data_IF_820995013388
#
_entry.id   IF_820995013388
#
_cell.length_a   1.000
_cell.length_b   1.000
_cell.length_c   1.000
_cell.angle_alpha   90.00
_cell.angle_beta   90.00
_cell.angle_gamma   90.00
#
_symmetry.space_group_name_H-M   'P 1'
#
loop_
_entity.id
_entity.type
_entity.pdbx_description
1 polymer ?
#
# COMPACT_ATOMS: atom_id res chain seq x y z
N UNK A 1 84.04 -64.57 -11.76
CA UNK A 1 84.57 -65.44 -13.15
C UNK A 1 82.74 -65.25 -14.06
N UNK A 2 82.69 -64.40 -14.21
CA UNK A 2 81.81 -64.77 -15.99
C UNK A 2 80.06 -65.76 -15.83
N UNK A 3 79.76 -65.09 -16.68
CA UNK A 3 78.22 -64.49 -17.33
C UNK A 3 77.05 -65.99 -16.77
N UNK A 4 75.59 -65.46 -16.91
CA UNK A 4 74.94 -64.98 -17.57
C UNK A 4 73.45 -65.06 -17.77
N UNK A 5 72.39 -64.23 -18.30
CA UNK A 5 71.11 -64.83 -18.83
C UNK A 5 69.70 -64.46 -17.27
N UNK A 6 69.21 -63.53 -17.84
CA UNK A 6 68.29 -63.57 -18.18
C UNK A 6 67.13 -63.96 -17.41
N UNK A 7 65.57 -62.97 -17.75
CA UNK A 7 64.67 -63.23 -18.30
C UNK A 7 63.33 -61.70 -17.73
N UNK A 8 62.76 -61.12 -18.49
CA UNK A 8 61.40 -60.31 -18.74
C UNK A 8 60.88 -59.44 -17.43
N UNK A 9 60.60 -58.43 -17.33
CA UNK A 9 59.66 -57.97 -16.53
C UNK A 9 59.39 -56.39 -16.89
N UNK A 10 58.79 -56.33 -18.51
CA UNK A 10 58.40 -55.03 -18.69
C UNK A 10 57.00 -54.73 -18.09
N UNK A 11 56.97 -54.08 -16.90
CA UNK A 11 55.83 -53.40 -16.16
C UNK A 11 55.61 -52.33 -16.60
N UNK A 12 54.60 -52.10 -17.80
CA UNK A 12 54.09 -50.76 -18.35
C UNK A 12 53.15 -50.03 -16.84
N UNK A 13 53.55 -48.79 -16.38
CA UNK A 13 52.70 -48.32 -15.65
C UNK A 13 51.67 -48.06 -16.65
N UNK A 14 50.52 -48.05 -16.51
CA UNK A 14 49.47 -47.75 -16.76
C UNK A 14 49.07 -46.67 -16.14
N UNK A 15 48.79 -45.52 -16.35
CA UNK A 15 48.89 -44.64 -15.23
C UNK A 15 47.20 -44.11 -16.60
N UNK A 16 45.70 -44.96 -15.32
CA UNK A 16 44.53 -44.49 -15.93
C UNK A 16 44.04 -43.78 -15.50
N UNK A 17 44.75 -41.97 -16.19
CA UNK A 17 43.73 -41.02 -16.23
C UNK A 17 42.37 -40.99 -17.45
N UNK A 18 41.41 -41.59 -16.31
CA UNK A 18 39.92 -41.00 -17.05
C UNK A 18 39.53 -39.74 -16.64
N UNK A 19 39.49 -38.90 -17.34
CA UNK A 19 38.99 -37.78 -17.04
C UNK A 19 37.24 -37.87 -16.44
N UNK A 20 37.73 -37.50 -15.38
CA UNK A 20 36.15 -36.87 -14.49
C UNK A 20 35.46 -35.91 -15.80
N UNK A 21 34.14 -36.87 -16.30
CA UNK A 21 33.42 -35.91 -17.45
C UNK A 21 32.71 -35.15 -16.00
N UNK A 22 32.94 -34.13 -15.68
CA UNK A 22 32.14 -32.60 -15.49
C UNK A 22 31.10 -32.22 -16.37
N UNK A 23 29.94 -33.25 -16.14
CA UNK A 23 28.54 -33.09 -16.68
C UNK A 23 28.25 -31.51 -16.58
N UNK A 24 28.19 -31.09 -17.30
CA UNK A 24 27.28 -29.36 -17.25
C UNK A 24 25.94 -29.54 -16.66
N UNK A 25 25.74 -29.60 -15.39
CA UNK A 25 24.92 -29.63 -14.43
C UNK A 25 23.87 -28.14 -15.11
N UNK A 26 23.26 -27.84 -16.23
CA UNK A 26 22.53 -27.18 -17.49
C UNK A 26 21.24 -27.33 -16.04
N UNK A 27 21.22 -26.48 -15.13
CA UNK A 27 20.33 -25.89 -14.57
C UNK A 27 19.54 -25.11 -15.25
N UNK A 28 18.32 -26.22 -15.20
CA UNK A 28 16.84 -24.90 -16.87
C UNK A 28 16.78 -24.10 -15.84
N UNK A 29 17.15 -22.89 -16.28
CA UNK A 29 17.02 -21.64 -15.95
C UNK A 29 15.55 -21.14 -15.31
N UNK A 30 15.09 -21.17 -14.81
CA UNK A 30 13.20 -20.98 -13.91
C UNK A 30 12.73 -19.95 -14.91
N UNK A 31 11.41 -19.82 -15.24
CA UNK A 31 10.82 -18.91 -15.80
C UNK A 31 10.67 -17.92 -15.27
N UNK A 32 11.33 -16.66 -15.36
CA UNK A 32 10.95 -15.39 -14.52
C UNK A 32 10.09 -15.30 -14.35
N UNK A 33 9.24 -14.74 -13.30
CA UNK A 33 7.80 -14.06 -12.91
C UNK A 33 7.83 -12.92 -13.84
N UNK A 34 6.57 -12.96 -14.63
CA UNK A 34 6.48 -11.71 -15.30
C UNK A 34 5.95 -9.78 -14.51
N UNK A 35 6.40 -9.15 -14.69
CA UNK A 35 6.49 -7.52 -14.60
C UNK A 35 5.30 -6.86 -14.77
N UNK A 36 4.71 -6.12 -14.42
CA UNK A 36 3.85 -5.62 -15.50
C UNK A 36 4.08 -3.73 -14.95
N UNK A 37 3.59 -3.37 -15.59
CA UNK A 37 3.48 -1.48 -15.46
C UNK A 37 1.74 -1.51 -14.34
N UNK A 38 1.60 -0.63 -13.71
CA UNK A 38 0.23 -0.91 -12.81
C UNK A 38 -0.79 -0.36 -13.77
N UNK A 39 -0.64 0.22 -14.72
CA UNK A 39 -1.96 0.56 -15.91
C UNK A 39 -2.44 -0.75 -16.87
N UNK A 40 -1.20 -1.74 -16.44
CA UNK A 40 -1.97 -2.93 -17.20
C UNK A 40 -2.68 -3.88 -16.25
N UNK A 41 -2.92 -3.68 -15.10
CA UNK A 41 -3.22 -4.78 -14.14
C UNK A 41 -4.36 -4.27 -13.07
N UNK A 42 -4.45 -2.82 -13.36
CA UNK A 42 -5.11 -2.02 -12.37
C UNK A 42 -5.87 -1.52 -13.28
N UNK A 43 -7.19 -0.69 -12.66
CA UNK A 43 -7.95 0.48 -13.14
C UNK A 43 -7.42 1.75 -13.59
N UNK A 44 -7.72 2.81 -13.51
CA UNK A 44 -6.63 4.18 -13.33
C UNK A 44 -7.28 4.62 -12.29
N UNK A 45 -8.39 4.29 -11.57
CA UNK A 45 -8.68 4.52 -10.22
C UNK A 45 -7.53 3.84 -9.33
N UNK A 46 -7.47 2.74 -9.29
CA UNK A 46 -6.66 1.86 -8.28
C UNK A 46 -5.41 2.45 -8.59
N UNK A 47 -4.70 2.78 -9.56
CA UNK A 47 -3.59 3.47 -9.59
C UNK A 47 -3.33 4.70 -9.33
N UNK A 48 -3.95 5.58 -9.42
CA UNK A 48 -3.95 6.94 -8.72
C UNK A 48 -5.29 7.73 -7.99
N UNK A 49 -5.03 8.53 -7.19
CA UNK A 49 -6.45 9.31 -6.51
C UNK A 49 -5.62 10.41 -5.85
N UNK A 50 -6.46 11.58 -5.37
CA UNK A 50 -5.86 12.64 -4.37
C UNK A 50 -5.09 12.00 -3.18
N UNK A 51 -5.09 10.88 -2.87
CA UNK A 51 -4.49 10.56 -1.83
C UNK A 51 -3.24 9.48 -1.50
N UNK A 52 -3.27 8.53 -3.00
CA UNK A 52 -2.27 7.37 -3.25
C UNK A 52 -1.95 7.50 -4.34
N UNK A 53 -1.03 6.72 -5.23
CA UNK A 53 -0.25 6.83 -6.39
C UNK A 53 0.35 5.06 -6.34
N UNK A 54 0.33 4.40 -7.43
CA UNK A 54 1.31 3.31 -7.47
C UNK A 54 2.27 3.64 -8.00
N UNK A 55 3.47 3.03 -7.54
CA UNK A 55 4.42 3.63 -8.65
C UNK A 55 5.64 2.24 -8.59
N UNK A 56 6.35 2.61 -9.79
CA UNK A 56 7.12 1.19 -10.00
C UNK A 56 6.83 0.38 -10.89
N UNK A 57 7.13 -0.73 -11.11
CA UNK A 57 7.01 -2.04 -11.93
C UNK A 57 5.96 -2.77 -10.03
N UNK A 58 5.28 -3.64 -11.46
CA UNK A 58 4.44 -4.80 -10.77
C UNK A 58 5.04 -5.81 -10.64
N UNK A 59 5.62 -6.53 -9.74
CA UNK A 59 6.19 -7.93 -10.01
C UNK A 59 4.85 -9.14 -9.83
N UNK A 60 4.77 -10.06 -10.27
CA UNK A 60 4.19 -11.15 -9.55
C UNK A 60 4.83 -12.31 -8.32
N UNK A 61 4.23 -12.15 -7.69
CA UNK A 61 5.65 -12.93 -6.20
C UNK A 61 4.52 -13.81 -5.66
N UNK A 62 4.86 -15.00 -5.61
CA UNK A 62 3.89 -15.63 -4.87
C UNK A 62 2.27 -15.92 -5.43
N UNK A 63 2.42 -15.82 -6.41
CA UNK A 63 1.18 -15.87 -7.42
C UNK A 63 0.61 -14.51 -6.99
N UNK A 64 0.85 -13.68 -6.31
CA UNK A 64 -0.04 -12.21 -6.38
C UNK A 64 1.13 -10.85 -6.98
N UNK A 65 0.49 -9.78 -7.53
CA UNK A 65 1.12 -8.39 -7.98
C UNK A 65 1.48 -8.15 -6.86
N UNK A 66 2.73 -7.50 -6.85
CA UNK A 66 3.37 -6.86 -5.59
C UNK A 66 3.22 -4.85 -6.10
N UNK A 67 2.36 -4.32 -5.12
CA UNK A 67 2.26 -3.26 -5.52
C UNK A 67 3.32 -2.28 -4.62
N UNK A 68 4.06 -1.00 -4.97
CA UNK A 68 4.52 -0.24 -3.87
C UNK A 68 3.50 0.88 -4.16
N UNK A 69 2.45 1.06 -2.63
CA UNK A 69 1.58 2.42 -2.51
C UNK A 69 2.08 3.75 -1.71
N UNK A 70 2.43 4.65 -2.71
CA UNK A 70 2.66 5.94 -2.10
C UNK A 70 2.10 6.75 -1.89
N UNK A 71 1.79 7.21 -0.55
CA UNK A 71 0.44 8.23 0.19
C UNK A 71 0.95 9.34 1.20
N UNK A 72 0.63 10.18 1.04
CA UNK A 72 1.17 11.45 2.38
C UNK A 72 1.94 10.65 3.90
N UNK A 73 1.50 9.50 4.14
CA UNK A 73 1.47 8.47 5.01
C UNK A 73 2.83 8.19 5.14
N UNK A 74 3.73 8.02 4.04
CA UNK A 74 4.49 6.70 3.40
C UNK A 74 4.31 5.90 2.54
N UNK A 75 5.28 5.21 1.49
CA UNK A 75 5.13 4.30 1.33
C UNK A 75 5.15 2.74 1.35
N UNK A 76 3.99 2.52 1.03
CA UNK A 76 3.68 0.99 1.69
C UNK A 76 3.50 -0.74 0.58
N UNK A 77 4.49 -1.25 0.61
CA UNK A 77 4.34 -2.64 0.33
C UNK A 77 2.90 -3.09 0.18
N UNK A 78 2.29 -3.52 -0.97
CA UNK A 78 0.73 -4.22 -0.66
C UNK A 78 1.35 -5.36 -1.86
N UNK A 79 0.70 -6.61 -1.71
CA UNK A 79 0.31 -7.73 -1.55
C UNK A 79 -1.01 -8.31 -2.57
N UNK A 80 -1.25 -7.96 -3.68
CA UNK A 80 -2.07 -8.60 -4.13
C UNK A 80 -3.65 -7.13 -3.73
N UNK A 81 -4.32 -7.07 -5.70
CA UNK A 81 -5.29 -6.36 -5.66
C UNK A 81 -6.40 -6.21 -4.84
N UNK A 82 -6.79 -7.61 -4.25
CA UNK A 82 -7.99 -7.00 -3.16
C UNK A 82 -7.49 -6.40 -2.34
N UNK A 83 -6.26 -6.45 -1.24
CA UNK A 83 -5.77 -5.82 -0.62
C UNK A 83 -5.09 -4.31 -0.72
N UNK A 84 -5.04 -3.98 -2.02
CA UNK A 84 -4.73 -2.80 -2.12
C UNK A 84 -5.89 -2.00 -2.34
N UNK A 85 -7.21 -2.82 -2.52
CA UNK A 85 -8.44 -1.83 -2.85
C UNK A 85 -8.60 -1.60 -1.12
N UNK A 86 -8.76 -2.16 -0.44
CA UNK A 86 -8.86 -2.08 1.24
C UNK A 86 -7.70 -1.12 1.51
N UNK A 87 -6.54 -1.32 1.36
CA UNK A 87 -5.72 -0.12 1.90
C UNK A 87 -5.99 1.21 1.00
N UNK A 88 -6.35 1.50 -0.10
CA UNK A 88 -6.60 2.44 -0.56
C UNK A 88 -7.50 3.15 -0.16
N UNK A 89 -8.76 2.19 0.65
CA UNK A 89 -10.07 3.05 1.76
C UNK A 89 -9.75 3.36 2.70
N UNK A 90 -8.54 2.69 3.29
CA UNK A 90 -8.63 3.10 4.43
C UNK A 90 -7.04 4.38 4.64
N UNK A 91 -6.80 4.65 3.52
CA UNK A 91 -5.88 6.08 3.46
C UNK A 91 -6.87 7.38 3.39
N UNK A 92 -7.87 6.69 2.23
CA UNK A 92 -9.08 7.82 2.29
C UNK A 92 -9.73 8.02 3.64
N UNK A 93 -9.94 7.68 4.29
CA UNK A 93 -10.36 7.37 5.73
C UNK A 93 -9.76 8.41 6.36
N UNK A 94 -8.39 7.84 6.90
CA UNK A 94 -7.19 8.44 7.25
C UNK A 94 -7.88 10.35 7.08
N UNK A 95 -7.16 10.42 5.88
CA UNK A 95 -7.47 11.98 5.37
C UNK A 95 -8.60 12.23 5.72
N UNK A 96 -9.62 12.14 5.70
CA UNK A 96 -11.05 12.58 6.31
C UNK A 96 -11.30 12.53 7.48
N UNK A 97 -10.78 11.18 8.46
CA UNK A 97 -10.88 11.77 9.75
C UNK A 97 -9.67 12.70 10.34
N UNK A 98 -8.67 12.84 9.39
CA UNK A 98 -7.63 14.40 9.79
C UNK A 98 -8.24 15.61 9.36
N UNK A 99 -9.23 15.36 8.54
CA UNK A 99 -9.27 17.17 8.10
C UNK A 99 -10.88 17.33 8.95
N UNK A 100 -11.64 16.11 9.60
CA UNK A 100 -12.62 16.37 10.73
C UNK A 100 -12.18 17.19 12.34
N UNK A 101 -11.15 16.03 12.28
CA UNK A 101 -10.28 16.47 13.38
C UNK A 101 -9.80 17.63 13.65
N UNK A 102 -8.73 18.18 12.62
CA UNK A 102 -8.41 19.36 12.35
C UNK A 102 -9.43 20.47 12.43
N UNK A 103 -10.38 20.04 12.27
CA UNK A 103 -11.81 20.69 11.76
C UNK A 103 -12.53 21.23 13.23
N UNK A 104 -12.52 20.37 14.02
CA UNK A 104 -13.08 20.64 15.28
C UNK A 104 -12.12 20.75 16.50
N UNK A 105 -10.85 21.06 16.26
CA UNK A 105 -9.94 21.46 17.26
C UNK A 105 -9.49 23.09 16.48
N UNK A 106 -9.69 23.12 15.42
CA UNK A 106 -10.02 24.73 15.10
C UNK A 106 -11.08 25.44 15.87
N UNK A 107 -12.14 24.55 15.88
CA UNK A 107 -13.39 25.04 16.23
C UNK A 107 -13.30 25.36 17.85
N UNK A 108 -12.47 24.62 18.25
CA UNK A 108 -12.40 24.15 20.18
C UNK A 108 -11.66 25.38 20.55
N UNK A 109 -10.06 25.18 19.51
CA UNK A 109 -8.74 26.38 20.25
C UNK A 109 -9.25 27.82 19.97
N UNK A 110 -10.23 27.98 18.91
CA UNK A 110 -11.33 29.03 18.78
C UNK A 110 -11.66 29.99 19.75
N UNK A 111 -12.17 28.84 20.35
CA UNK A 111 -12.96 29.47 21.77
C UNK A 111 -14.38 29.49 21.42
N UNK A 112 -15.41 29.26 22.30
CA UNK A 112 -16.78 29.44 22.40
C UNK A 112 -17.00 31.29 22.70
N UNK A 113 -15.60 31.77 22.10
CA UNK A 113 -15.77 33.06 23.35
C UNK A 113 -15.76 34.48 22.12
N UNK A 114 -15.26 33.60 20.77
CA UNK A 114 -15.38 34.62 19.62
C UNK A 114 -16.41 34.67 18.15
N UNK A 115 -17.62 33.71 18.88
CA UNK A 115 -18.86 33.34 17.93
C UNK A 115 -19.88 34.50 18.11
N UNK A 116 -19.49 35.95 17.77
CA UNK A 116 -20.35 36.83 17.44
C UNK A 116 -20.07 36.35 16.07
N UNK A 117 -21.61 36.38 16.14
CA UNK A 117 -22.20 36.41 14.40
C UNK A 117 -21.86 37.51 13.60
N UNK A 118 -20.79 38.12 13.19
CA UNK A 118 -21.24 39.09 12.37
C UNK A 118 -21.32 38.43 11.05
N UNK A 119 -22.78 38.44 10.49
CA UNK A 119 -23.66 38.06 9.28
C UNK A 119 -22.21 38.68 8.36
N UNK A 120 -21.63 37.96 7.83
CA UNK A 120 -21.21 37.94 6.37
C UNK A 120 -20.35 36.58 5.94
N UNK A 121 -21.51 35.84 6.05
CA UNK A 121 -21.58 34.62 5.41
C UNK A 121 -21.22 34.83 3.61
N UNK A 122 -20.66 35.39 3.39
CA UNK A 122 -20.35 35.29 1.51
C UNK A 122 -18.60 35.02 1.33
N UNK A 123 -17.55 35.62 1.75
CA UNK A 123 -16.32 35.42 1.98
C UNK A 123 -15.62 34.60 2.64
N UNK A 124 -16.13 33.30 3.61
CA UNK A 124 -15.56 32.25 4.41
C UNK A 124 -15.36 31.33 2.96
N UNK A 125 -16.06 31.04 1.66
CA UNK A 125 -15.80 30.14 0.63
C UNK A 125 -14.69 30.56 -0.33
N UNK A 126 -13.76 31.62 -0.03
CA UNK A 126 -13.18 32.31 -0.54
C UNK A 126 -11.33 31.82 -0.09
N UNK A 127 -10.82 30.58 -0.18
CA UNK A 127 -9.66 30.42 0.08
C UNK A 127 -9.40 29.76 -0.81
N UNK A 128 -9.23 29.87 -2.20
CA UNK A 128 -8.72 28.91 -3.43
C UNK A 128 -7.00 29.32 -3.60
N UNK A 129 -6.63 28.11 -2.38
CA UNK A 129 -5.22 27.98 -2.46
C UNK A 129 -4.92 26.60 -2.11
N UNK A 130 -4.58 26.06 -2.95
CA UNK A 130 -4.39 24.60 -3.37
C UNK A 130 -5.72 23.86 -3.57
N UNK A 131 -6.49 24.03 -3.68
CA UNK A 131 -7.64 23.41 -4.90
C UNK A 131 -6.39 22.02 -5.32
N UNK A 132 -6.27 21.02 -5.14
CA UNK A 132 -5.86 19.79 -5.54
C UNK A 132 -6.61 19.90 -7.34
N UNK A 133 -6.21 20.63 -8.03
CA UNK A 133 -5.63 21.05 -9.78
C UNK A 133 -4.18 20.03 -9.46
N UNK A 134 -4.33 19.12 -9.77
CA UNK A 134 -4.71 18.44 -11.32
C UNK A 134 -5.83 17.33 -11.53
N UNK A 135 -6.44 17.76 -12.07
CA UNK A 135 -7.77 17.18 -13.08
C UNK A 135 -7.24 15.95 -13.59
N UNK A 136 -7.30 14.83 -13.05
CA UNK A 136 -7.93 13.59 -13.74
C UNK A 136 -9.35 12.82 -14.38
N UNK A 137 -10.06 14.18 -15.52
CA UNK A 137 -11.19 13.57 -15.93
C UNK A 137 -10.97 12.74 -16.70
N UNK A 138 -11.67 11.20 -16.23
CA UNK A 138 -11.53 10.12 -16.90
C UNK A 138 -11.24 9.12 -16.32
N UNK A 139 -12.82 8.22 -15.65
CA UNK A 139 -12.07 6.96 -14.83
C UNK A 139 -12.21 6.69 -13.77
N UNK A 140 -12.73 7.81 -12.99
CA UNK A 140 -12.77 8.38 -11.79
C UNK A 140 -13.91 7.71 -10.41
N UNK A 141 -14.58 6.42 -11.36
CA UNK A 141 -16.04 5.97 -10.86
C UNK A 141 -16.16 5.70 -9.73
N UNK A 142 -15.04 4.81 -9.42
CA UNK A 142 -15.18 4.05 -7.80
C UNK A 142 -14.73 4.62 -6.72
N UNK A 143 -13.76 5.96 -7.00
CA UNK A 143 -13.19 6.78 -5.84
C UNK A 143 -14.02 7.52 -5.60
N UNK A 144 -14.84 8.40 -6.25
CA UNK A 144 -15.63 9.26 -6.41
C UNK A 144 -16.84 8.82 -5.54
N UNK A 145 -17.15 7.66 -5.61
CA UNK A 145 -18.04 6.71 -4.62
C UNK A 145 -17.67 6.32 -3.50
N UNK A 146 -16.47 5.80 -3.31
CA UNK A 146 -15.82 6.21 -2.14
C UNK A 146 -16.01 7.61 -1.15
N UNK A 147 -15.47 8.35 -1.91
CA UNK A 147 -15.33 9.55 -1.19
C UNK A 147 -16.51 10.24 -1.02
N UNK A 148 -17.81 10.15 -1.86
CA UNK A 148 -19.57 10.44 -1.78
C UNK A 148 -19.63 9.82 -0.75
N UNK A 149 -19.63 8.30 -0.51
CA UNK A 149 -19.88 7.65 1.02
C UNK A 149 -19.23 8.06 2.19
N UNK A 150 -18.00 8.46 2.35
CA UNK A 150 -17.76 8.78 3.54
C UNK A 150 -18.04 10.25 3.38
N UNK A 151 -18.23 11.14 3.07
CA UNK A 151 -19.09 12.47 2.81
C UNK A 151 -20.41 12.20 3.30
N UNK A 152 -21.49 11.39 2.15
CA UNK A 152 -22.60 10.97 3.12
C UNK A 152 -22.98 10.90 4.04
N UNK A 153 -21.90 10.70 5.15
CA UNK A 153 -21.52 9.64 6.46
C UNK A 153 -21.62 11.86 7.45
N UNK A 154 -22.73 12.02 7.62
CA UNK A 154 -23.09 13.30 8.18
C UNK A 154 -22.52 13.21 10.02
N UNK A 155 -21.20 14.35 9.37
CA UNK A 155 -20.36 14.91 11.01
C UNK A 155 -21.04 15.54 11.89
N UNK A 156 -22.72 15.75 11.80
CA UNK A 156 -23.41 15.89 13.22
C UNK A 156 -24.12 15.05 13.46
N UNK A 157 -23.97 13.76 12.98
CA UNK A 157 -24.17 12.22 13.87
C UNK A 157 -23.65 12.02 15.64
N UNK A 158 -23.78 13.13 16.28
CA UNK A 158 -23.68 13.12 17.43
C UNK A 158 -21.94 12.97 18.17
N UNK A 159 -21.57 14.46 17.88
CA UNK A 159 -19.91 14.21 18.18
C UNK A 159 -19.44 13.34 18.90
N UNK A 160 -18.22 12.36 18.34
CA UNK A 160 -16.94 12.49 18.63
C UNK A 160 -16.08 12.66 20.33
N UNK A 161 -17.80 12.82 21.39
CA UNK A 161 -17.06 12.14 22.53
C UNK A 161 -17.62 11.22 23.07
N UNK A 162 -17.05 9.66 22.43
CA UNK A 162 -17.20 8.52 23.37
C UNK A 162 -16.03 8.11 23.88
N UNK A 163 -15.33 8.95 24.08
CA UNK A 163 -14.12 8.61 24.86
C UNK A 163 -14.17 8.18 26.60
N UNK A 164 -15.20 8.05 26.60
CA UNK A 164 -14.95 7.89 27.94
C UNK A 164 -16.07 6.91 28.20
N UNK A 165 -17.09 5.63 27.39
CA UNK A 165 -17.19 4.59 28.42
C UNK A 165 -16.97 3.38 26.92
N UNK A 166 -15.68 3.04 26.42
CA UNK A 166 -15.69 1.76 25.54
C UNK A 166 -15.12 2.01 24.45
N UNK A 167 -13.77 1.89 24.56
CA UNK A 167 -12.58 2.01 23.26
C UNK A 167 -13.61 1.68 22.03
N UNK A 168 -13.48 0.08 21.85
CA UNK A 168 -13.75 -0.79 21.09
C UNK A 168 -15.62 -1.09 20.64
N UNK A 169 -16.07 -0.14 21.23
CA UNK A 169 -17.30 0.39 20.72
C UNK A 169 -17.45 1.44 19.56
N UNK A 170 -16.59 2.52 20.17
CA UNK A 170 -16.65 3.59 19.88
C UNK A 170 -15.65 3.26 18.51
N UNK A 171 -14.63 2.50 18.54
CA UNK A 171 -13.73 2.57 17.07
C UNK A 171 -14.79 1.36 16.18
N UNK A 172 -15.30 0.30 16.48
CA UNK A 172 -16.34 0.00 15.71
C UNK A 172 -17.20 0.90 14.85
N UNK A 173 -17.76 1.89 15.44
CA UNK A 173 -18.69 2.44 15.15
C UNK A 173 -18.40 3.81 14.20
N UNK A 174 -17.05 4.09 14.38
CA UNK A 174 -16.06 5.03 13.51
C UNK A 174 -15.62 4.22 12.30
N UNK A 175 -15.09 2.84 12.37
CA UNK A 175 -14.77 2.33 10.98
C UNK A 175 -15.83 2.03 10.33
N UNK A 176 -17.31 1.70 11.21
CA UNK A 176 -18.38 0.95 10.50
C UNK A 176 -18.89 2.55 9.61
N UNK A 177 -18.60 3.85 10.39
CA UNK A 177 -19.37 5.01 9.74
C UNK A 177 -18.43 5.23 8.53
N UNK A 178 -16.96 4.92 8.15
CA UNK A 178 -16.18 5.02 6.96
C UNK A 178 -15.88 3.55 6.07
N UNK A 179 -16.51 2.53 6.54
CA UNK A 179 -16.64 1.90 5.85
C UNK A 179 -15.27 0.93 5.32
N UNK A 180 -14.61 0.84 7.14
CA UNK A 180 -13.30 0.45 7.17
C UNK A 180 -13.08 -1.14 8.17
N UNK A 181 -12.03 -1.31 8.36
CA UNK A 181 -11.73 -2.38 9.43
C UNK A 181 -11.88 -1.60 10.58
N UNK A 182 -12.13 -2.25 11.87
CA UNK A 182 -11.59 -1.49 12.93
C UNK A 182 -10.45 -2.33 13.13
N UNK A 183 -10.28 -3.54 12.98
CA UNK A 183 -8.70 -4.02 13.53
C UNK A 183 -7.85 -3.97 12.30
N UNK A 184 -7.98 -2.67 11.39
CA UNK A 184 -7.28 -2.58 10.09
C UNK A 184 -5.16 -3.32 10.94
N UNK A 185 -4.65 -3.50 9.93
CA UNK A 185 -3.51 -3.68 10.14
C UNK A 185 -2.45 -2.63 9.21
N UNK A 186 -3.17 -1.55 9.23
CA UNK A 186 -3.01 0.01 8.35
C UNK A 186 -2.40 0.97 9.60
N UNK A 187 -1.21 1.26 9.79
CA UNK A 187 -0.72 1.90 10.90
C UNK A 187 -1.60 3.50 11.06
N UNK A 188 -1.44 3.99 10.24
CA UNK A 188 -1.91 5.24 9.30
C UNK A 188 -3.40 5.38 9.77
N UNK A 189 -3.97 4.38 9.88
CA UNK A 189 -5.80 4.36 10.37
C UNK A 189 -5.40 4.20 11.68
N UNK A 190 -4.84 3.00 12.22
CA UNK A 190 -5.21 2.56 13.23
C UNK A 190 -4.70 3.45 14.27
N UNK A 191 -3.90 4.08 13.98
CA UNK A 191 -3.47 5.17 14.77
C UNK A 191 -4.93 6.51 15.04
N UNK A 192 -5.75 6.76 14.22
CA UNK A 192 -7.06 7.50 13.82
C UNK A 192 -8.17 7.51 14.49
N UNK A 193 -8.00 5.75 14.60
CA UNK A 193 -9.14 5.09 15.10
C UNK A 193 -9.09 4.53 17.02
N UNK A 194 -8.02 4.56 17.22
CA UNK A 194 -7.98 4.50 18.46
C UNK A 194 -8.47 4.60 19.87
#
# INVERSE_FOLDING_TARGET
MIKAFAYLGTGILAALAVAGTDLPARGAGYENPPVFSPAQVLPPDLVRSPYHTIVGSVPVERFLDQYQMQTKYGTFPVDGTELLRMRVREVAATAHMEEINGAETLVTSAGKTALKPLGTAKDLVTAPGKTIGETFRGVGGWFNRVDASMNATDPNREGTVASLAGGSKARRKLAYDFGVDPYTTFEPLDAEIR
#
